data_IF_107499478011
#
_entry.id   IF_107499478011
#
_cell.length_a   1.000
_cell.length_b   1.000
_cell.length_c   1.000
_cell.angle_alpha   90.00
_cell.angle_beta   90.00
_cell.angle_gamma   90.00
#
_symmetry.space_group_name_H-M   'P 1'
#
loop_
_entity.id
_entity.type
_entity.pdbx_description
1 polymer ?
#
# COMPACT_ATOMS: atom_id res chain seq x y z
N UNK A 1 -11.23 -35.28 -44.94
CA UNK A 1 -11.61 -33.84 -45.07
C UNK A 1 -11.32 -32.74 -43.74
N UNK A 2 -11.30 -33.43 -42.61
CA UNK A 2 -11.38 -32.31 -41.66
C UNK A 2 -9.83 -31.86 -41.78
N UNK A 3 -8.78 -31.87 -41.69
CA UNK A 3 -7.54 -31.00 -41.71
C UNK A 3 -7.75 -30.06 -42.55
N UNK A 4 -8.42 -30.22 -44.42
CA UNK A 4 -8.36 -28.82 -45.15
C UNK A 4 -9.33 -27.71 -44.29
N UNK A 5 -10.27 -27.97 -43.36
CA UNK A 5 -11.22 -27.60 -43.23
C UNK A 5 -10.74 -26.35 -41.56
N UNK A 6 -10.06 -27.22 -41.00
CA UNK A 6 -9.02 -26.61 -39.97
C UNK A 6 -8.16 -25.48 -40.28
N UNK A 7 -7.23 -25.67 -41.47
CA UNK A 7 -6.11 -25.06 -42.01
C UNK A 7 -6.89 -23.65 -42.82
N UNK A 8 -8.70 -24.10 -43.16
CA UNK A 8 -9.67 -22.75 -43.69
C UNK A 8 -9.77 -21.91 -42.37
N UNK A 9 -10.00 -21.98 -41.63
CA UNK A 9 -10.32 -21.59 -40.44
C UNK A 9 -9.15 -20.43 -39.87
N UNK A 10 -8.08 -21.27 -39.81
CA UNK A 10 -6.63 -20.57 -39.18
C UNK A 10 -6.59 -20.21 -40.49
N UNK A 11 -6.47 -19.67 -41.44
CA UNK A 11 -5.84 -18.82 -42.53
C UNK A 11 -6.80 -17.65 -42.28
N UNK A 12 -8.58 -17.56 -42.08
CA UNK A 12 -9.37 -16.98 -41.97
C UNK A 12 -8.92 -15.93 -40.82
N UNK A 13 -8.48 -16.78 -39.77
CA UNK A 13 -7.91 -15.97 -38.30
C UNK A 13 -6.83 -14.85 -38.12
N UNK A 14 -6.16 -15.14 -39.40
CA UNK A 14 -4.73 -14.83 -39.67
C UNK A 14 -4.60 -13.64 -40.83
N UNK A 15 -5.20 -14.14 -41.67
CA UNK A 15 -5.43 -13.06 -43.11
C UNK A 15 -5.87 -11.92 -43.40
N UNK A 16 -6.73 -11.88 -42.02
CA UNK A 16 -7.69 -10.27 -41.95
C UNK A 16 -7.79 -10.20 -40.05
N UNK A 17 -7.30 -9.52 -40.15
CA UNK A 17 -7.01 -8.80 -38.91
C UNK A 17 -8.17 -7.57 -38.58
N UNK A 18 -9.26 -7.62 -39.31
CA UNK A 18 -10.67 -7.31 -39.55
C UNK A 18 -11.41 -8.22 -38.94
N UNK A 19 -10.89 -9.16 -37.86
CA UNK A 19 -11.69 -10.04 -36.72
C UNK A 19 -11.89 -8.94 -35.24
N UNK A 20 -10.80 -8.01 -35.17
CA UNK A 20 -11.32 -6.82 -34.41
C UNK A 20 -11.95 -6.03 -34.85
N UNK A 21 -12.86 -6.03 -34.46
CA UNK A 21 -13.84 -4.73 -34.75
C UNK A 21 -13.24 -3.26 -34.83
N UNK A 22 -13.69 -2.44 -36.03
CA UNK A 22 -13.43 -1.41 -36.01
C UNK A 22 -13.11 -0.35 -35.22
N UNK A 23 -12.09 -0.36 -34.64
CA UNK A 23 -11.91 0.83 -33.74
C UNK A 23 -12.77 2.22 -33.89
N UNK A 24 -13.29 2.76 -35.02
CA UNK A 24 -14.20 3.70 -35.39
C UNK A 24 -15.81 2.86 -35.05
N UNK A 25 -15.95 2.03 -35.62
CA UNK A 25 -17.44 1.39 -34.76
C UNK A 25 -17.09 1.40 -33.02
N UNK A 26 -16.48 0.78 -32.86
CA UNK A 26 -16.02 0.81 -31.37
C UNK A 26 -16.57 2.19 -30.70
N UNK A 27 -15.41 3.26 -31.17
CA UNK A 27 -15.76 4.46 -30.17
C UNK A 27 -17.58 5.15 -30.58
N UNK A 28 -17.99 5.03 -32.01
CA UNK A 28 -19.22 5.51 -32.31
C UNK A 28 -20.31 4.66 -31.47
N UNK A 29 -19.93 3.51 -31.45
CA UNK A 29 -21.18 2.19 -30.61
C UNK A 29 -21.23 2.79 -28.67
N UNK A 30 -19.69 3.15 -28.45
CA UNK A 30 -19.25 3.89 -27.17
C UNK A 30 -20.17 5.06 -26.83
N UNK A 31 -20.01 6.04 -27.70
CA UNK A 31 -20.42 7.17 -27.60
C UNK A 31 -22.10 6.95 -28.13
N UNK A 32 -22.91 6.46 -28.42
CA UNK A 32 -24.25 6.12 -28.88
C UNK A 32 -24.85 5.62 -27.24
N UNK A 33 -23.88 4.59 -26.89
CA UNK A 33 -24.24 3.51 -25.55
C UNK A 33 -24.10 4.95 -24.57
N UNK A 34 -23.40 5.57 -24.17
CA UNK A 34 -23.43 6.43 -23.43
C UNK A 34 -24.10 7.51 -23.68
N UNK A 35 -24.39 8.02 -24.34
CA UNK A 35 -25.32 8.93 -24.65
C UNK A 35 -26.95 8.69 -24.45
N UNK A 36 -27.28 6.92 -24.83
CA UNK A 36 -28.40 6.61 -24.47
C UNK A 36 -28.93 6.31 -22.74
N UNK A 37 -27.40 5.77 -22.11
CA UNK A 37 -27.60 5.63 -20.67
C UNK A 37 -27.74 7.19 -19.94
N UNK A 38 -26.75 7.93 -20.50
CA UNK A 38 -26.98 9.61 -19.90
C UNK A 38 -28.34 10.05 -20.26
N UNK A 39 -29.30 9.87 -21.63
CA UNK A 39 -30.01 10.21 -21.57
C UNK A 39 -31.60 9.47 -20.84
N UNK A 40 -31.23 8.41 -20.44
CA UNK A 40 -31.90 8.00 -19.30
C UNK A 40 -31.74 8.14 -17.92
N UNK A 41 -30.44 8.35 -17.69
CA UNK A 41 -30.16 8.38 -16.37
C UNK A 41 -30.47 9.95 -16.07
N UNK A 42 -30.73 10.85 -16.91
CA UNK A 42 -30.95 12.37 -16.75
C UNK A 42 -32.25 12.96 -17.20
N UNK A 43 -33.22 12.14 -17.86
CA UNK A 43 -34.72 12.43 -18.03
C UNK A 43 -35.98 11.55 -16.87
N UNK A 44 -35.40 11.19 -15.81
CA UNK A 44 -35.94 11.48 -14.64
C UNK A 44 -36.19 12.96 -13.91
N UNK A 45 -36.97 13.83 -14.74
CA UNK A 45 -37.85 14.64 -14.18
C UNK A 45 -38.79 14.03 -13.69
N UNK A 46 -39.72 15.12 -12.97
CA UNK A 46 -40.53 14.65 -11.75
C UNK A 46 -41.80 14.08 -12.79
N UNK A 47 -41.35 13.08 -13.30
CA UNK A 47 -42.75 12.51 -13.52
C UNK A 47 -43.02 11.19 -12.72
N UNK A 48 -44.21 11.55 -11.96
CA UNK A 48 -44.20 10.62 -10.80
C UNK A 48 -45.27 9.15 -11.77
N UNK A 49 -44.21 8.09 -11.78
CA UNK A 49 -44.70 7.44 -12.80
C UNK A 49 -45.36 6.53 -11.81
N UNK A 50 -46.79 6.65 -12.60
CA UNK A 50 -47.94 5.57 -12.15
C UNK A 50 -47.70 4.15 -12.57
N UNK A 51 -46.22 3.48 -12.42
CA UNK A 51 -45.92 2.11 -12.36
C UNK A 51 -46.54 1.18 -11.46
N UNK A 52 -47.24 2.04 -10.79
CA UNK A 52 -47.98 1.37 -9.31
C UNK A 52 -49.49 0.81 -9.89
N UNK A 53 -49.99 1.18 -11.43
CA UNK A 53 -51.19 0.41 -12.02
C UNK A 53 -51.21 -0.64 -12.78
N UNK A 54 -49.90 -0.68 -13.46
CA UNK A 54 -49.56 -1.95 -14.13
C UNK A 54 -48.78 -3.07 -13.41
N UNK A 55 -48.55 -2.95 -12.20
CA UNK A 55 -47.47 -3.56 -11.83
C UNK A 55 -48.42 -4.40 -10.54
N UNK A 56 -50.06 -3.33 -10.66
CA UNK A 56 -50.86 -3.95 -9.39
C UNK A 56 -51.70 -4.68 -10.48
N UNK A 57 -52.03 -4.94 -11.56
CA UNK A 57 -53.27 -5.47 -12.08
C UNK A 57 -51.60 -6.76 -12.70
N UNK A 58 -50.81 -6.72 -12.88
CA UNK A 58 -50.38 -8.47 -12.82
C UNK A 58 -50.49 -9.16 -11.72
N UNK A 59 -50.03 -8.54 -10.76
CA UNK A 59 -50.08 -9.25 -8.97
C UNK A 59 -51.42 -9.68 -8.81
N UNK A 60 -52.34 -9.36 -9.64
CA UNK A 60 -54.05 -9.62 -9.51
C UNK A 60 -54.16 -10.93 -9.58
N UNK A 61 -53.63 -11.41 -11.18
CA UNK A 61 -54.06 -12.52 -11.63
C UNK A 61 -53.20 -13.75 -10.88
N UNK A 62 -51.92 -13.69 -10.29
CA UNK A 62 -51.38 -14.52 -9.62
C UNK A 62 -51.29 -14.39 -8.47
N UNK A 63 -52.36 -13.87 -7.42
CA UNK A 63 -52.20 -14.38 -6.03
C UNK A 63 -53.97 -14.19 -5.89
N UNK A 64 -54.19 -15.34 -5.50
CA UNK A 64 -55.55 -15.91 -4.76
C UNK A 64 -56.12 -14.74 -3.52
N UNK A 65 -56.88 -14.03 -3.65
CA UNK A 65 -57.44 -13.01 -2.33
C UNK A 65 -57.32 -13.84 -1.24
N UNK A 66 -57.14 -14.96 -0.58
CA UNK A 66 -56.53 -15.69 0.36
C UNK A 66 -55.67 -15.51 1.17
N UNK A 67 -54.50 -15.50 -0.07
CA UNK A 67 -53.31 -15.59 0.43
C UNK A 67 -52.73 -14.03 0.37
N UNK A 68 -53.73 -12.84 0.44
CA UNK A 68 -53.19 -11.49 0.50
C UNK A 68 -52.84 -11.38 1.85
N UNK A 69 -53.50 -11.57 3.17
CA UNK A 69 -52.49 -10.79 4.62
C UNK A 69 -51.01 -12.00 4.97
N UNK A 70 -51.46 -13.10 4.61
CA UNK A 70 -50.18 -13.72 4.96
C UNK A 70 -48.47 -13.43 4.67
N UNK A 71 -48.86 -13.32 2.87
CA UNK A 71 -47.78 -12.99 2.11
C UNK A 71 -47.22 -11.72 2.71
N UNK A 72 -47.96 -10.56 2.55
CA UNK A 72 -47.45 -9.20 3.21
C UNK A 72 -46.10 -9.43 3.68
N UNK A 73 -45.92 -9.62 4.85
CA UNK A 73 -44.48 -9.59 5.53
C UNK A 73 -43.37 -10.74 5.40
N UNK A 74 -44.20 -11.79 4.39
CA UNK A 74 -43.07 -12.76 3.92
C UNK A 74 -42.37 -11.98 2.38
N UNK A 75 -42.68 -11.04 1.67
CA UNK A 75 -42.61 -10.24 0.71
C UNK A 75 -41.68 -9.58 1.13
N UNK A 76 -42.64 -8.67 2.39
CA UNK A 76 -41.50 -7.39 2.48
C UNK A 76 -39.91 -8.05 3.13
N UNK A 77 -39.99 -8.95 3.84
CA UNK A 77 -38.33 -9.85 4.32
C UNK A 77 -37.73 -10.21 3.03
N UNK A 78 -38.23 -10.66 2.09
CA UNK A 78 -37.46 -11.23 0.93
C UNK A 78 -37.09 -10.08 0.00
N UNK A 79 -37.77 -9.07 0.30
CA UNK A 79 -37.73 -7.82 -0.74
C UNK A 79 -36.43 -6.99 0.11
N UNK A 80 -36.45 -7.36 1.10
CA UNK A 80 -35.27 -6.75 2.11
C UNK A 80 -34.00 -7.44 1.79
N UNK A 81 -34.30 -9.11 1.79
CA UNK A 81 -32.90 -10.15 1.69
C UNK A 81 -32.74 -9.66 0.18
N UNK A 82 -33.54 -9.64 -0.58
CA UNK A 82 -33.43 -9.83 -2.02
C UNK A 82 -32.86 -8.36 -2.42
N UNK A 83 -33.33 -6.84 -1.80
CA UNK A 83 -32.72 -5.52 -1.87
C UNK A 83 -30.84 -5.67 -1.54
N UNK A 84 -31.29 -6.14 -0.05
CA UNK A 84 -29.62 -6.24 0.47
C UNK A 84 -28.95 -7.65 -0.14
N UNK A 85 -29.34 -8.35 -0.80
CA UNK A 85 -28.53 -9.39 -1.49
C UNK A 85 -28.25 -9.01 -3.09
N UNK A 86 -29.23 -8.74 -3.80
CA UNK A 86 -29.01 -8.19 -5.35
C UNK A 86 -28.47 -6.60 -5.05
N UNK A 87 -28.50 -5.92 -3.73
CA UNK A 87 -27.68 -4.86 -4.04
C UNK A 87 -25.79 -4.82 -3.87
N UNK A 88 -25.65 -6.61 -3.15
CA UNK A 88 -24.36 -6.87 -3.08
C UNK A 88 -23.73 -7.31 -3.93
N UNK A 89 -24.54 -7.65 -5.16
CA UNK A 89 -24.14 -7.63 -6.36
C UNK A 89 -23.80 -7.16 -7.48
N UNK A 90 -23.92 -5.44 -7.49
CA UNK A 90 -23.63 -5.09 -8.53
C UNK A 90 -22.78 -3.90 -7.75
N UNK A 91 -22.60 -3.94 -6.25
CA UNK A 91 -21.69 -2.97 -5.60
C UNK A 91 -20.33 -3.55 -5.57
N UNK A 92 -20.23 -5.26 -5.26
CA UNK A 92 -19.40 -5.63 -4.92
C UNK A 92 -18.05 -5.46 -6.37
N UNK A 93 -18.33 -5.69 -7.64
CA UNK A 93 -17.38 -4.98 -8.89
C UNK A 93 -16.57 -3.89 -8.55
N UNK A 94 -17.38 -3.20 -8.17
CA UNK A 94 -16.87 -1.72 -7.95
C UNK A 94 -15.84 -1.31 -6.68
N UNK A 95 -16.45 -2.46 -5.47
CA UNK A 95 -15.78 -2.04 -4.19
C UNK A 95 -14.45 -2.85 -4.59
N UNK A 96 -14.67 -3.63 -5.09
CA UNK A 96 -13.21 -4.54 -5.36
C UNK A 96 -11.96 -3.11 -5.83
N UNK A 97 -11.86 -2.28 -6.24
CA UNK A 97 -10.61 -1.30 -6.28
C UNK A 97 -11.16 -0.54 -5.48
N UNK A 98 -11.32 0.03 -4.53
CA UNK A 98 -11.92 1.15 -3.65
C UNK A 98 -10.67 1.18 -3.09
N UNK A 99 -10.57 2.42 -2.70
CA UNK A 99 -9.13 2.64 -2.03
C UNK A 99 -9.59 3.26 -0.15
N UNK A 100 -8.73 2.92 0.41
CA UNK A 100 -9.00 3.78 2.01
C UNK A 100 -9.28 5.11 2.09
N UNK A 101 -10.64 5.50 1.92
CA UNK A 101 -11.41 6.75 1.99
C UNK A 101 -12.31 7.20 0.82
N UNK A 102 -12.58 5.63 0.36
CA UNK A 102 -13.83 5.64 -0.79
C UNK A 102 -14.83 5.22 -0.04
N UNK A 103 -15.91 5.61 -0.74
CA UNK A 103 -17.76 5.55 0.08
C UNK A 103 -17.79 3.73 0.03
N UNK A 104 -17.27 3.42 -0.83
CA UNK A 104 -17.76 1.68 -0.77
C UNK A 104 -15.84 1.10 -0.42
N UNK A 105 -15.75 1.51 0.24
CA UNK A 105 -14.05 0.99 1.26
C UNK A 105 -14.85 0.13 2.24
N UNK A 106 -15.66 0.51 3.47
CA UNK A 106 -16.22 -0.27 4.35
C UNK A 106 -17.24 -1.32 4.20
N UNK A 107 -17.51 -1.49 2.76
CA UNK A 107 -18.39 -2.70 2.11
C UNK A 107 -17.77 -3.83 1.81
N UNK A 108 -16.32 -3.32 0.68
CA UNK A 108 -14.79 -4.13 0.82
C UNK A 108 -14.42 -5.00 2.29
N UNK A 109 -13.91 -3.94 3.11
CA UNK A 109 -13.99 -4.44 4.02
C UNK A 109 -14.52 -5.47 5.35
N UNK A 110 -16.23 -5.32 5.06
CA UNK A 110 -17.04 -6.04 5.63
C UNK A 110 -17.05 -7.45 4.65
N UNK A 111 -16.98 -7.17 3.42
CA UNK A 111 -16.87 -8.81 2.99
C UNK A 111 -15.77 -9.34 2.51
N UNK A 112 -14.38 -8.49 2.95
CA UNK A 112 -13.57 -9.49 3.61
C UNK A 112 -12.97 -10.18 5.01
N UNK A 113 -13.85 -9.55 6.00
CA UNK A 113 -14.19 -10.00 7.35
C UNK A 113 -15.07 -11.17 6.95
N UNK A 114 -16.30 -10.86 6.40
CA UNK A 114 -17.13 -12.03 6.31
C UNK A 114 -16.62 -13.65 5.54
N UNK A 115 -15.35 -13.32 4.39
CA UNK A 115 -14.99 -14.17 3.55
C UNK A 115 -13.52 -14.77 5.13
N UNK A 116 -13.85 -14.43 5.50
CA UNK A 116 -12.41 -14.48 6.91
C UNK A 116 -13.00 -15.87 7.54
N UNK A 117 -14.27 -14.87 8.07
CA UNK A 117 -15.16 -15.77 9.25
C UNK A 117 -15.48 -17.29 8.38
N UNK A 118 -16.34 -17.06 7.55
CA UNK A 118 -17.07 -18.06 6.67
C UNK A 118 -16.09 -19.23 6.37
N UNK A 119 -14.58 -18.32 5.45
CA UNK A 119 -13.36 -19.28 5.07
C UNK A 119 -12.61 -20.38 6.42
N UNK A 120 -13.00 -19.07 7.88
CA UNK A 120 -12.36 -20.01 8.72
C UNK A 120 -13.31 -20.93 9.26
N UNK A 121 -14.47 -20.54 9.30
CA UNK A 121 -15.07 -21.86 9.94
C UNK A 121 -16.06 -23.27 8.99
N UNK A 122 -15.29 -22.84 7.75
CA UNK A 122 -15.32 -24.10 7.15
C UNK A 122 -13.64 -24.72 6.19
N UNK A 123 -12.94 -23.90 6.36
CA UNK A 123 -11.76 -24.43 5.82
C UNK A 123 -10.35 -24.50 6.66
N UNK A 124 -10.76 -23.98 8.07
CA UNK A 124 -10.13 -24.12 8.91
C UNK A 124 -9.01 -23.03 9.15
N UNK A 125 -7.87 -23.00 9.69
CA UNK A 125 -6.72 -22.45 10.34
C UNK A 125 -5.64 -22.42 8.74
N UNK A 126 -6.16 -23.10 7.89
CA UNK A 126 -5.32 -22.84 6.48
C UNK A 126 -6.01 -22.06 5.94
N UNK A 127 -7.21 -22.66 5.60
CA UNK A 127 -7.74 -21.33 4.71
C UNK A 127 -8.02 -19.74 5.42
N UNK A 128 -8.14 -19.40 6.63
CA UNK A 128 -7.69 -18.66 7.24
C UNK A 128 -6.48 -17.25 7.39
N UNK A 129 -5.29 -18.39 7.10
CA UNK A 129 -4.14 -17.82 6.64
C UNK A 129 -4.20 -17.12 5.12
N UNK A 130 -4.50 -18.43 4.52
CA UNK A 130 -4.52 -17.69 2.69
C UNK A 130 -5.33 -16.68 2.58
N UNK A 131 -6.08 -16.62 3.00
CA UNK A 131 -7.33 -15.41 3.44
C UNK A 131 -6.50 -14.17 3.84
N UNK A 132 -5.88 -14.06 4.74
CA UNK A 132 -5.33 -12.98 5.78
C UNK A 132 -3.97 -13.08 4.27
N UNK A 133 -3.69 -13.92 3.92
CA UNK A 133 -1.93 -13.13 3.29
C UNK A 133 -2.68 -12.72 2.19
N UNK A 134 -4.37 -12.62 1.40
CA UNK A 134 -4.74 -12.38 0.18
C UNK A 134 -4.97 -10.70 0.82
N UNK A 135 -5.22 -10.83 2.28
CA UNK A 135 -5.25 -9.14 2.68
C UNK A 135 -4.53 -8.35 2.62
N UNK A 136 -3.35 -8.89 3.20
CA UNK A 136 -2.12 -8.13 3.28
C UNK A 136 -1.74 -8.06 1.87
N UNK A 137 -1.44 -9.05 1.01
CA UNK A 137 -1.11 -8.61 -0.58
C UNK A 137 -2.03 -7.37 -1.10
N UNK A 138 -3.43 -7.38 -0.59
CA UNK A 138 -4.33 -6.21 -1.28
C UNK A 138 -4.01 -4.86 -0.44
N UNK A 139 -3.64 -5.08 1.11
CA UNK A 139 -3.23 -3.88 1.81
C UNK A 139 -1.97 -3.20 1.06
N UNK A 140 -1.07 -3.82 0.44
CA UNK A 140 0.04 -3.46 -0.22
C UNK A 140 -0.02 -2.88 -1.41
N UNK A 141 -1.08 -3.24 -2.24
CA UNK A 141 -1.44 -2.77 -3.62
C UNK A 141 -2.40 -0.99 -3.12
N UNK A 142 -2.77 -1.41 -2.01
CA UNK A 142 -3.89 0.10 -1.85
C UNK A 142 -2.86 1.26 -1.27
N UNK A 143 -1.67 0.57 -0.27
CA UNK A 143 -0.61 1.66 -0.24
C UNK A 143 -0.06 2.14 -1.24
N UNK A 144 0.61 1.30 -2.40
CA UNK A 144 0.91 1.97 -3.71
C UNK A 144 0.06 2.79 -4.29
N UNK A 145 -1.32 2.19 -4.17
CA UNK A 145 -1.74 3.13 -5.41
C UNK A 145 -2.83 4.67 -4.79
N UNK A 146 -2.42 4.78 -3.42
CA UNK A 146 -2.59 5.75 -2.14
C UNK A 146 -1.54 6.46 -2.40
N UNK A 147 -0.19 6.33 -2.78
CA UNK A 147 1.13 6.93 -2.93
C UNK A 147 1.12 7.61 -4.70
N UNK A 148 0.63 6.93 -5.33
CA UNK A 148 0.09 7.11 -6.79
C UNK A 148 -0.76 8.39 -6.78
N UNK A 149 -2.10 8.57 -6.06
CA UNK A 149 -2.92 9.65 -6.10
C UNK A 149 -2.36 10.62 -4.72
N UNK A 150 -1.65 10.25 -4.66
CA UNK A 150 -0.39 11.48 -3.37
C UNK A 150 -1.93 11.85 -2.60
N UNK A 151 -2.34 10.35 -1.77
CA UNK A 151 -3.39 10.35 -0.75
C UNK A 151 -2.45 9.52 0.49
N UNK A 152 -1.55 10.55 0.97
CA UNK A 152 -0.28 10.28 2.16
C UNK A 152 -1.07 10.45 3.42
N UNK A 153 -1.95 10.94 3.57
CA UNK A 153 -3.16 10.45 4.81
C UNK A 153 -3.55 9.69 5.67
N UNK A 154 -3.79 8.44 4.01
CA UNK A 154 -4.38 7.13 4.29
C UNK A 154 -3.65 5.89 4.35
N UNK A 155 -1.85 6.49 4.09
CA UNK A 155 -1.20 5.61 3.80
C UNK A 155 -0.54 4.66 5.07
N UNK A 156 -0.18 5.53 6.43
CA UNK A 156 0.20 5.08 7.49
C UNK A 156 -1.48 3.80 8.06
N UNK A 157 -2.66 4.15 8.08
CA UNK A 157 -3.24 2.98 7.95
C UNK A 157 -3.74 2.27 7.70
N UNK A 158 -3.49 2.56 6.26
CA UNK A 158 -3.25 1.07 5.31
C UNK A 158 -2.11 0.05 5.75
N UNK A 159 -0.98 0.99 5.69
CA UNK A 159 0.31 0.26 6.23
C UNK A 159 -0.26 -0.58 7.85
N UNK A 160 -0.85 -0.04 8.65
CA UNK A 160 -1.17 -0.87 10.00
C UNK A 160 -2.04 -2.04 10.01
N UNK A 161 -2.93 -1.17 8.62
CA UNK A 161 -3.68 -2.73 8.27
C UNK A 161 -3.02 -3.96 7.74
N UNK A 162 -2.09 -3.79 6.84
CA UNK A 162 -1.18 -4.69 6.62
C UNK A 162 -0.22 -5.47 7.50
N UNK A 163 0.33 -4.66 8.24
CA UNK A 163 1.51 -5.59 9.76
C UNK A 163 0.35 -6.36 10.36
N UNK A 164 -1.03 -6.05 10.37
CA UNK A 164 -1.95 -6.48 11.19
C UNK A 164 -2.52 -8.01 10.93
N UNK A 165 -2.72 -8.02 9.44
CA UNK A 165 -3.22 -9.18 8.55
C UNK A 165 -1.66 -10.46 8.38
N UNK A 166 -0.57 -9.59 8.60
CA UNK A 166 0.78 -10.14 8.33
C UNK A 166 0.76 -11.19 9.76
N UNK A 167 1.10 -10.56 10.96
CA UNK A 167 0.80 -10.97 11.94
C UNK A 167 -0.22 -12.33 12.47
N UNK A 168 -1.33 -11.44 11.87
CA UNK A 168 -2.55 -12.77 11.92
C UNK A 168 -2.40 -13.85 11.43
N UNK A 169 -1.94 -13.54 9.97
CA UNK A 169 -1.72 -15.07 8.91
C UNK A 169 -0.65 -16.16 9.55
N UNK A 170 0.68 -15.08 10.31
CA UNK A 170 1.55 -16.15 11.34
C UNK A 170 1.16 -16.37 12.60
N UNK A 171 0.29 -15.57 12.84
CA UNK A 171 -0.47 -16.64 13.94
C UNK A 171 -1.05 -18.05 14.00
N UNK A 172 -1.69 -17.70 12.82
CA UNK A 172 -3.11 -18.92 12.11
C UNK A 172 -2.27 -20.08 11.63
N UNK A 173 -0.91 -19.87 11.10
CA UNK A 173 0.45 -20.58 10.83
C UNK A 173 0.58 -22.00 12.28
N UNK A 174 0.83 -20.78 12.78
CA UNK A 174 1.09 -21.41 14.36
C UNK A 174 0.08 -22.39 14.57
N UNK A 175 -1.09 -21.93 15.04
CA UNK A 175 -2.51 -22.86 14.80
C UNK A 175 -2.36 -24.11 13.85
N UNK A 176 -1.93 -23.91 12.59
CA UNK A 176 -1.88 -24.83 11.83
C UNK A 176 -0.95 -25.62 12.10
N UNK A 177 0.07 -25.48 12.20
CA UNK A 177 1.32 -26.41 13.02
C UNK A 177 0.84 -27.51 13.92
N UNK A 178 0.03 -26.91 15.03
CA UNK A 178 -1.04 -27.63 15.57
C UNK A 178 -1.60 -28.32 15.37
N UNK A 179 -2.60 -28.26 14.60
CA UNK A 179 -3.45 -29.14 14.11
C UNK A 179 -3.71 -29.83 12.57
N UNK A 180 -2.95 -29.26 12.00
CA UNK A 180 -2.06 -29.68 10.83
C UNK A 180 -1.36 -29.72 10.22
N UNK A 181 -0.08 -30.60 10.85
CA UNK A 181 1.32 -30.41 10.49
C UNK A 181 1.68 -30.57 9.06
N UNK A 182 0.98 -31.40 8.74
CA UNK A 182 1.19 -32.11 7.09
C UNK A 182 0.76 -30.79 6.04
N UNK A 183 -0.09 -29.48 6.39
CA UNK A 183 0.07 -28.44 5.84
C UNK A 183 0.62 -27.15 6.18
N UNK A 184 1.20 -27.49 7.54
CA UNK A 184 2.18 -25.86 8.19
C UNK A 184 3.36 -25.76 6.81
N UNK A 185 4.15 -26.57 6.10
CA UNK A 185 5.02 -25.99 5.09
C UNK A 185 3.95 -25.05 4.12
N UNK A 186 3.50 -26.17 3.55
CA UNK A 186 2.48 -25.01 2.14
C UNK A 186 2.44 -23.61 2.83
N UNK A 187 1.37 -23.82 3.86
CA UNK A 187 1.25 -22.28 4.40
C UNK A 187 2.16 -21.33 4.63
N UNK A 188 3.60 -22.08 5.22
CA UNK A 188 4.39 -21.12 5.68
C UNK A 188 5.17 -20.59 4.19
N UNK A 189 5.29 -21.56 3.55
CA UNK A 189 5.27 -21.17 2.11
C UNK A 189 4.56 -20.43 1.23
N UNK A 190 3.45 -20.54 1.20
CA UNK A 190 2.69 -19.36 0.86
C UNK A 190 2.80 -18.04 1.86
N UNK A 191 3.11 -17.75 3.04
CA UNK A 191 3.29 -16.62 3.75
C UNK A 191 4.58 -15.73 3.14
N UNK A 192 6.09 -16.86 3.13
CA UNK A 192 7.16 -16.58 2.52
C UNK A 192 6.99 -15.69 1.21
N UNK A 193 6.33 -16.67 0.35
CA UNK A 193 5.57 -15.98 -1.27
C UNK A 193 5.13 -14.51 -0.95
N UNK A 194 3.88 -14.67 -0.08
CA UNK A 194 3.25 -13.41 0.26
C UNK A 194 4.13 -11.63 0.40
N UNK A 195 5.09 -12.41 1.81
CA UNK A 195 5.97 -11.52 2.23
C UNK A 195 7.11 -10.92 1.04
N UNK A 196 7.43 -11.48 -0.34
CA UNK A 196 8.36 -11.42 -0.87
C UNK A 196 7.13 -10.68 -2.03
N UNK A 197 5.73 -10.93 -2.33
CA UNK A 197 5.06 -9.90 -3.25
C UNK A 197 4.99 -8.38 -2.84
N UNK A 198 4.86 -9.07 -1.34
CA UNK A 198 4.35 -7.14 -0.72
C UNK A 198 5.59 -6.29 -0.44
N UNK A 199 6.95 -7.00 -0.46
CA UNK A 199 8.14 -5.94 0.16
C UNK A 199 8.33 -5.81 -1.83
N UNK A 200 8.10 -5.95 -2.86
CA UNK A 200 8.01 -5.86 -4.16
C UNK A 200 7.17 -4.66 -4.22
N UNK A 201 5.62 -4.88 -3.88
CA UNK A 201 4.88 -3.74 -3.88
C UNK A 201 5.07 -2.89 -3.57
N UNK A 202 5.78 -2.55 -2.42
CA UNK A 202 6.14 -1.51 -0.98
C UNK A 202 7.76 -1.08 -1.76
N UNK A 203 7.68 -1.46 -2.35
CA UNK A 203 9.23 -1.15 -2.90
C UNK A 203 8.72 0.13 -4.23
N UNK A 204 7.54 -0.63 -4.88
CA UNK A 204 7.22 0.33 -5.71
C UNK A 204 6.79 1.70 -5.37
N UNK A 205 6.05 1.10 -3.96
CA UNK A 205 5.13 2.26 -3.44
C UNK A 205 6.17 3.56 -2.64
N UNK A 206 7.37 3.06 -2.62
CA UNK A 206 8.53 3.78 -2.00
C UNK A 206 9.36 4.47 -3.11
N UNK A 207 9.05 4.10 -4.22
CA UNK A 207 10.00 4.74 -4.97
C UNK A 207 9.14 5.79 -5.86
N UNK A 208 7.04 6.02 -5.85
CA UNK A 208 6.59 6.56 -5.70
C UNK A 208 6.38 7.86 -4.41
N UNK A 209 6.98 7.63 -3.84
CA UNK A 209 6.60 8.98 -2.96
C UNK A 209 7.99 9.78 -2.88
N UNK A 210 7.19 11.18 -2.59
CA UNK A 210 8.26 12.05 -1.85
C UNK A 210 8.62 12.49 -1.02
N UNK A 211 7.44 11.64 0.22
CA UNK A 211 7.19 12.26 1.35
C UNK A 211 8.19 11.26 2.91
N UNK A 212 8.62 12.04 3.68
CA UNK A 212 10.18 11.56 4.18
C UNK A 212 9.38 10.70 5.31
N UNK A 213 8.33 10.95 5.82
CA UNK A 213 7.75 9.99 7.01
C UNK A 213 6.88 9.03 6.47
N UNK A 214 6.02 9.17 5.36
CA UNK A 214 5.71 7.60 4.52
C UNK A 214 6.59 7.02 4.24
N UNK A 215 7.54 7.25 3.27
CA UNK A 215 8.80 6.17 3.04
C UNK A 215 9.46 5.60 4.17
N UNK A 216 9.46 6.73 5.24
CA UNK A 216 10.00 5.70 6.54
C UNK A 216 8.82 4.60 7.07
N UNK A 217 7.46 5.02 7.34
CA UNK A 217 6.51 3.88 7.59
C UNK A 217 6.43 2.45 6.41
N UNK A 218 7.06 3.16 5.19
CA UNK A 218 7.15 1.82 4.10
C UNK A 218 7.95 0.76 4.20
N UNK A 219 9.54 1.54 4.46
CA UNK A 219 10.66 0.80 5.00
C UNK A 219 10.27 -0.45 6.25
N UNK A 220 9.84 0.51 7.35
CA UNK A 220 9.50 -0.07 8.30
C UNK A 220 8.35 -1.28 8.77
N UNK A 221 7.55 -1.38 7.27
CA UNK A 221 7.04 -2.03 6.72
C UNK A 221 7.01 -3.48 6.16
N UNK A 222 7.99 -2.89 5.42
CA UNK A 222 8.33 -3.91 3.95
C UNK A 222 9.53 -5.05 5.10
N UNK A 223 10.12 -4.40 6.29
CA UNK A 223 11.00 -4.82 7.07
C UNK A 223 9.79 -5.95 7.87
N UNK A 224 8.99 -5.17 8.96
CA UNK A 224 8.60 -6.53 9.02
C UNK A 224 7.82 -7.97 8.64
N UNK A 225 7.12 -7.28 7.51
CA UNK A 225 6.96 -8.37 6.47
C UNK A 225 7.79 -9.46 6.32
N UNK A 226 8.78 -8.87 5.66
CA UNK A 226 10.23 -9.69 5.48
C UNK A 226 10.21 -10.81 6.74
N UNK A 227 10.78 -9.85 7.83
CA UNK A 227 10.80 -10.36 9.07
C UNK A 227 9.90 -11.77 9.51
N UNK A 228 8.79 -11.54 9.15
CA UNK A 228 8.07 -12.53 9.36
C UNK A 228 7.58 -13.49 8.20
N UNK A 229 7.52 -13.66 7.18
CA UNK A 229 8.12 -14.29 5.58
C UNK A 229 8.72 -15.50 5.90
N UNK A 230 9.92 -14.71 6.57
CA UNK A 230 11.19 -15.56 7.08
C UNK A 230 11.10 -16.59 8.37
N UNK A 231 10.25 -15.85 9.62
CA UNK A 231 9.91 -16.63 10.84
C UNK A 231 8.58 -17.06 10.88
N UNK A 232 7.85 -17.30 9.38
CA UNK A 232 6.98 -18.74 9.01
C UNK A 232 7.57 -19.77 8.39
N UNK A 233 8.84 -19.21 7.59
CA UNK A 233 9.53 -20.73 7.41
C UNK A 233 10.51 -21.33 8.75
N UNK A 234 10.73 -20.94 9.21
CA UNK A 234 11.96 -20.96 10.61
C UNK A 234 10.79 -21.71 11.34
N UNK A 235 9.70 -21.15 11.84
CA UNK A 235 8.70 -21.92 13.15
C UNK A 235 8.46 -23.25 12.40
N UNK A 236 8.31 -23.44 11.27
CA UNK A 236 7.89 -24.74 10.77
C UNK A 236 9.17 -25.58 10.59
N UNK A 237 10.45 -25.29 10.14
CA UNK A 237 11.41 -25.68 10.16
C UNK A 237 12.05 -26.58 11.78
N UNK A 238 11.91 -25.47 12.78
CA UNK A 238 12.21 -25.85 14.06
C UNK A 238 11.04 -27.12 14.89
N UNK A 239 9.93 -26.86 14.59
CA UNK A 239 9.14 -27.44 14.76
C UNK A 239 9.56 -29.87 13.91
N UNK A 240 9.76 -29.24 12.75
CA UNK A 240 9.92 -30.41 11.81
C UNK A 240 11.58 -31.35 12.63
N UNK A 241 12.36 -30.45 12.95
CA UNK A 241 13.67 -30.53 13.49
C UNK A 241 13.60 -31.24 15.10
N UNK A 242 12.78 -30.29 15.82
CA UNK A 242 11.52 -30.97 16.91
C UNK A 242 10.95 -32.77 16.68
N UNK A 243 10.89 -33.17 15.52
CA UNK A 243 10.29 -33.98 15.08
C UNK A 243 8.46 -34.10 15.28
N UNK A 244 8.40 -32.93 15.28
CA UNK A 244 6.44 -32.47 15.55
C UNK A 244 6.11 -32.60 14.52
N UNK A 245 6.79 -32.59 12.80
CA UNK A 245 6.17 -32.36 11.79
C UNK A 245 7.18 -33.56 10.69
N UNK A 246 6.89 -34.77 10.75
CA UNK A 246 7.34 -35.71 10.66
C UNK A 246 6.72 -36.32 8.90
N UNK A 247 5.78 -35.75 8.61
CA UNK A 247 5.11 -35.49 6.83
C UNK A 247 5.67 -34.84 5.93
N UNK A 248 6.32 -33.50 6.35
CA UNK A 248 6.87 -32.86 5.95
C UNK A 248 8.12 -33.20 5.46
N UNK A 249 8.54 -33.02 3.75
CA UNK A 249 9.96 -33.92 3.42
C UNK A 249 11.19 -32.84 3.51
N UNK A 250 11.93 -32.99 3.80
CA UNK A 250 13.39 -32.33 3.75
C UNK A 250 13.35 -31.26 2.30
N UNK A 251 13.58 -32.07 1.45
CA UNK A 251 13.45 -31.86 -0.40
C UNK A 251 12.26 -30.47 0.11
N UNK A 252 11.30 -30.59 0.53
CA UNK A 252 9.90 -29.42 0.70
C UNK A 252 10.86 -28.31 1.65
N UNK A 253 11.13 -28.51 2.51
CA UNK A 253 11.59 -27.29 3.41
C UNK A 253 12.74 -27.12 3.03
N UNK A 254 14.16 -27.69 2.17
CA UNK A 254 15.04 -27.27 2.12
C UNK A 254 14.52 -26.54 0.75
N UNK A 255 13.68 -26.30 -0.50
CA UNK A 255 13.27 -25.74 -1.70
C UNK A 255 12.42 -23.92 -0.62
N UNK A 256 11.94 -24.35 0.86
CA UNK A 256 11.71 -23.22 1.07
C UNK A 256 12.52 -22.08 2.04
N UNK A 257 13.20 -23.40 2.67
CA UNK A 257 14.49 -22.03 3.16
C UNK A 257 15.52 -21.38 2.20
N UNK A 258 15.48 -22.19 0.70
CA UNK A 258 16.47 -21.52 -0.01
C UNK A 258 16.05 -20.06 -0.39
N UNK A 259 14.47 -20.40 -1.08
CA UNK A 259 13.77 -19.13 -1.53
C UNK A 259 13.55 -18.16 -0.80
N UNK A 260 13.52 -18.69 0.98
CA UNK A 260 13.44 -17.50 1.67
C UNK A 260 14.83 -16.77 1.56
N UNK A 261 15.80 -17.32 1.88
CA UNK A 261 17.09 -16.91 1.41
C UNK A 261 17.50 -16.20 0.65
N UNK A 262 16.95 -16.71 -0.96
CA UNK A 262 17.51 -15.90 -2.27
C UNK A 262 15.97 -14.31 -2.07
N UNK A 263 14.99 -14.57 -1.37
CA UNK A 263 14.24 -13.33 -1.47
C UNK A 263 14.76 -11.71 -0.46
N UNK A 264 15.35 -12.77 0.88
CA UNK A 264 16.48 -11.93 1.70
C UNK A 264 17.97 -11.27 1.14
N UNK A 265 18.07 -12.00 -0.32
CA UNK A 265 19.29 -11.34 -0.31
C UNK A 265 18.88 -10.08 -1.36
N UNK A 266 17.78 -10.58 -2.28
CA UNK A 266 17.15 -9.70 -3.32
C UNK A 266 16.80 -8.06 -2.28
N UNK A 267 16.41 -8.55 -1.22
CA UNK A 267 15.87 -7.58 -0.16
C UNK A 267 17.06 -6.61 0.47
N UNK A 268 18.08 -7.15 0.73
CA UNK A 268 19.26 -6.80 0.93
C UNK A 268 20.08 -5.83 0.15
N UNK A 269 20.53 -6.45 -0.84
CA UNK A 269 20.71 -5.81 -2.10
C UNK A 269 20.02 -4.28 -2.53
N UNK A 270 19.03 -4.80 -2.39
CA UNK A 270 18.21 -3.73 -3.11
C UNK A 270 18.17 -2.56 -2.26
N UNK A 271 18.04 -2.67 -0.67
CA UNK A 271 18.60 -1.51 0.42
C UNK A 271 19.24 -1.14 0.48
N UNK A 272 20.30 -1.66 0.35
CA UNK A 272 21.94 -0.70 -0.01
C UNK A 272 21.48 0.36 -1.37
N UNK A 273 21.20 -0.18 -2.44
CA UNK A 273 20.67 1.00 -3.56
C UNK A 273 19.49 2.12 -3.36
N UNK A 274 18.76 1.61 -2.23
CA UNK A 274 17.29 2.28 -1.76
C UNK A 274 18.15 3.61 -0.97
N UNK A 275 19.07 2.96 0.02
CA UNK A 275 20.18 3.71 0.98
C UNK A 275 21.04 5.08 -0.05
N UNK A 276 21.23 4.56 -1.21
CA UNK A 276 22.15 5.37 -2.19
C UNK A 276 21.03 6.24 -2.96
N UNK A 277 19.39 5.94 -2.83
CA UNK A 277 18.75 6.71 -3.51
C UNK A 277 18.23 8.05 -2.42
N UNK A 278 18.16 7.19 -1.22
CA UNK A 278 17.77 8.20 -0.10
C UNK A 278 18.92 9.25 -0.31
N UNK A 279 19.99 8.84 0.27
CA UNK A 279 21.36 9.77 0.08
C UNK A 279 20.90 10.80 -1.28
N UNK A 280 20.64 10.20 -2.37
CA UNK A 280 21.00 11.12 -3.37
C UNK A 280 19.43 12.12 -3.28
N UNK A 281 18.34 11.87 -2.68
CA UNK A 281 17.10 12.79 -2.39
C UNK A 281 17.08 13.99 -1.89
N UNK A 282 18.24 13.20 -0.19
CA UNK A 282 18.66 14.41 0.22
C UNK A 282 19.60 15.06 -0.08
N UNK A 283 20.62 14.61 -1.17
CA UNK A 283 21.19 16.01 -1.12
C UNK A 283 21.36 16.63 -2.34
N UNK A 284 19.94 16.40 -3.10
CA UNK A 284 19.18 17.01 -4.02
C UNK A 284 18.36 18.62 -3.36
N UNK A 285 17.58 17.97 -2.29
CA UNK A 285 16.86 18.85 -1.57
C UNK A 285 17.49 19.69 -1.07
N UNK A 286 19.02 19.72 -0.21
CA UNK A 286 19.78 20.72 0.38
C UNK A 286 20.09 21.45 -1.14
N UNK A 287 20.34 21.00 -2.17
CA UNK A 287 20.61 21.90 -2.91
C UNK A 287 19.74 22.85 -3.61
N UNK A 288 17.94 22.25 -3.61
CA UNK A 288 17.50 23.36 -4.32
C UNK A 288 16.65 24.28 -3.12
N UNK A 289 17.06 24.32 -1.70
CA UNK A 289 16.56 25.21 -0.68
C UNK A 289 17.81 26.40 -1.01
N UNK A 290 18.57 25.94 -1.17
CA UNK A 290 19.74 27.20 -1.19
C UNK A 290 19.44 28.19 -2.63
N UNK A 291 18.45 27.20 -3.40
CA UNK A 291 18.76 28.29 -5.20
C UNK A 291 17.00 29.49 -5.06
N UNK A 292 16.12 28.60 -4.07
CA UNK A 292 14.82 29.10 -3.98
C UNK A 292 14.65 30.22 -3.02
N UNK A 293 15.73 30.68 -1.80
CA UNK A 293 16.43 31.58 -0.80
C UNK A 293 16.24 32.43 -1.40
N UNK A 294 17.66 32.36 -2.59
CA UNK A 294 18.08 33.37 -3.30
C UNK A 294 17.40 33.88 -4.31
N UNK A 295 15.71 33.65 -4.79
CA UNK A 295 15.35 34.05 -6.01
C UNK A 295 14.12 34.82 -5.59
N UNK A 296 13.50 34.08 -3.92
CA UNK A 296 11.94 34.99 -3.97
C UNK A 296 12.10 36.49 -3.09
N UNK A 297 12.84 37.06 -2.86
CA UNK A 297 13.23 37.92 -2.12
C UNK A 297 13.10 39.16 -2.87
N UNK A 298 13.91 39.07 -4.20
CA UNK A 298 13.69 40.54 -4.92
C UNK A 298 12.88 40.91 -5.96
N UNK A 299 11.70 40.28 -5.85
CA UNK A 299 10.24 41.05 -7.03
C UNK A 299 9.36 41.61 -6.39
N UNK A 300 9.39 42.39 -5.31
CA UNK A 300 8.08 42.99 -4.45
C UNK A 300 8.23 44.15 -3.62
N UNK A 301 9.11 44.95 -4.09
CA UNK A 301 9.67 46.44 -3.77
C UNK A 301 10.52 47.18 -4.83
N UNK A 302 9.67 47.85 -5.70
CA UNK A 302 9.69 48.90 -6.49
C UNK A 302 8.52 49.52 -7.22
N UNK A 303 8.26 50.76 -5.96
CA UNK A 303 7.99 52.12 -6.43
C UNK A 303 7.77 53.02 -5.28
N UNK A 304 9.00 53.20 -4.88
CA UNK A 304 9.40 55.01 -4.74
C UNK A 304 11.01 54.91 -4.52
N UNK A 305 11.06 56.43 -4.79
CA UNK A 305 12.47 56.86 -5.21
C UNK A 305 12.98 56.98 -3.69
N UNK A 306 14.15 56.12 -3.54
CA UNK A 306 14.95 56.77 -2.41
C UNK A 306 16.37 55.93 -2.67
N UNK A 307 17.17 56.63 -3.19
CA UNK A 307 19.00 56.32 -3.03
C UNK A 307 19.36 55.73 -1.81
N UNK A 308 18.98 54.23 -1.11
CA UNK A 308 19.64 53.97 -0.33
C UNK A 308 21.20 53.25 -0.95
N UNK A 309 21.97 53.25 -0.49
CA UNK A 309 23.46 52.63 -0.39
C UNK A 309 23.21 51.60 -0.63
N UNK A 310 23.05 50.42 -1.13
CA UNK A 310 23.66 48.92 -0.86
C UNK A 310 25.08 48.63 -0.85
N UNK A 311 25.16 48.61 0.58
CA UNK A 311 26.30 47.66 1.10
C UNK A 311 26.01 46.48 0.45
N UNK A 312 26.76 46.06 -0.15
CA UNK A 312 26.82 44.31 -0.56
C UNK A 312 27.70 43.88 0.57
N UNK A 313 27.65 43.38 1.52
CA UNK A 313 28.06 42.60 2.58
C UNK A 313 27.80 41.20 1.36
N UNK A 314 29.64 41.24 1.54
CA UNK A 314 29.60 39.65 0.55
C UNK A 314 29.14 38.49 1.84
N UNK A 315 27.79 37.61 1.64
CA UNK A 315 27.88 36.84 2.19
C UNK A 315 28.89 35.64 2.05
N UNK A 316 29.68 35.73 2.72
CA UNK A 316 31.02 34.67 2.82
C UNK A 316 30.40 33.91 1.97
N UNK A 317 30.38 32.84 1.55
CA UNK A 317 30.40 30.93 1.44
C UNK A 317 31.07 30.61 2.49
N UNK A 318 30.52 30.27 3.31
CA UNK A 318 31.31 29.47 4.52
C UNK A 318 30.72 28.37 4.54
N UNK A 319 30.92 27.77 3.16
CA UNK A 319 30.82 25.98 3.69
C UNK A 319 32.04 25.94 4.46
N UNK A 320 31.23 25.67 5.41
CA UNK A 320 32.01 24.16 6.60
C UNK A 320 30.92 22.92 5.67
N UNK A 321 32.74 22.07 5.36
CA UNK A 321 32.53 21.14 4.93
C UNK A 321 31.11 20.21 5.80
N UNK A 322 30.10 19.74 5.93
CA UNK A 322 29.62 18.97 6.74
C UNK A 322 30.12 17.53 6.99
N UNK A 323 30.87 17.17 7.91
CA UNK A 323 31.67 16.01 8.08
C UNK A 323 31.15 14.85 7.47
N UNK A 324 31.14 14.53 6.45
CA UNK A 324 30.79 13.39 5.34
C UNK A 324 31.36 12.20 5.71
N UNK A 325 32.05 11.75 6.44
CA UNK A 325 33.42 10.57 6.79
C UNK A 325 33.70 9.42 7.40
N UNK A 326 32.14 10.05 8.46
CA UNK A 326 32.00 8.68 9.73
C UNK A 326 31.33 7.59 9.55
N UNK A 327 29.90 8.25 9.36
CA UNK A 327 28.45 7.26 9.81
C UNK A 327 28.51 6.05 8.49
N UNK A 328 28.60 7.03 7.17
CA UNK A 328 28.86 6.67 5.51
C UNK A 328 29.70 5.02 5.56
N UNK A 329 30.87 5.18 6.10
CA UNK A 329 32.10 4.38 6.09
C UNK A 329 31.25 3.56 6.75
N UNK A 330 30.89 3.48 7.94
CA UNK A 330 30.51 2.34 8.68
C UNK A 330 29.09 1.55 8.04
N UNK A 331 28.28 2.49 7.25
CA UNK A 331 27.08 1.78 6.41
C UNK A 331 27.52 0.63 5.32
N UNK A 332 28.83 1.43 4.33
CA UNK A 332 29.20 0.24 3.46
C UNK A 332 29.95 -0.91 3.88
N UNK A 333 30.93 -0.71 5.14
CA UNK A 333 31.62 -1.62 5.51
C UNK A 333 30.99 -2.71 6.13
N UNK A 334 29.55 -1.95 6.73
CA UNK A 334 28.49 -3.53 7.39
C UNK A 334 27.47 -3.99 6.15
N UNK A 335 27.26 -3.53 4.66
CA UNK A 335 26.80 -3.61 3.74
C UNK A 335 27.61 -5.12 3.60
N UNK A 336 28.99 -5.00 3.21
CA UNK A 336 29.54 -5.88 2.71
C UNK A 336 29.76 -7.15 3.52
N UNK A 337 30.14 -7.13 4.93
CA UNK A 337 30.18 -7.97 5.76
C UNK A 337 28.37 -8.71 5.46
N UNK A 338 27.42 -8.09 5.61
CA UNK A 338 25.66 -9.19 5.27
C UNK A 338 25.93 -9.60 4.55
N UNK A 339 26.61 -9.25 3.14
CA UNK A 339 26.41 -9.44 1.51
C UNK A 339 27.16 -11.17 1.73
N UNK A 340 28.56 -11.11 2.37
CA UNK A 340 29.33 -12.42 2.49
C UNK A 340 28.50 -13.20 3.63
N UNK A 341 27.72 -12.52 4.61
CA UNK A 341 26.77 -13.54 5.54
C UNK A 341 25.90 -14.11 5.25
N UNK A 342 24.96 -13.50 3.78
CA UNK A 342 24.11 -14.59 2.91
C UNK A 342 24.41 -15.42 1.83
N UNK A 343 25.59 -15.23 1.49
CA UNK A 343 26.47 -16.06 0.78
C UNK A 343 26.70 -17.47 1.48
N UNK A 344 26.99 -17.18 3.06
CA UNK A 344 27.62 -18.43 3.80
C UNK A 344 26.60 -19.34 3.84
N UNK A 345 24.93 -17.94 4.21
CA UNK A 345 23.78 -18.78 4.56
C UNK A 345 23.08 -19.53 3.77
N UNK A 346 23.75 -19.30 2.19
CA UNK A 346 23.20 -20.09 0.73
C UNK A 346 24.01 -21.21 0.69
N UNK A 347 25.07 -21.01 0.73
CA UNK A 347 25.63 -22.48 1.02
C UNK A 347 25.75 -23.52 1.95
N UNK A 348 25.44 -23.13 3.12
CA UNK A 348 24.72 -23.81 4.16
C UNK A 348 23.47 -24.79 3.85
N UNK A 349 22.57 -23.59 3.18
CA UNK A 349 21.60 -24.38 2.56
C UNK A 349 21.61 -25.54 1.65
N UNK A 350 22.65 -25.07 0.67
CA UNK A 350 22.85 -26.00 -0.62
C UNK A 350 23.69 -27.24 0.17
N UNK A 351 24.44 -27.02 1.12
CA UNK A 351 24.61 -28.19 1.90
C UNK A 351 23.96 -29.10 3.09
N UNK A 352 22.66 -28.65 3.06
CA UNK A 352 21.85 -29.32 3.62
C UNK A 352 21.96 -28.78 5.08
N UNK A 353 22.19 -27.76 5.48
CA UNK A 353 22.28 -27.40 6.88
C UNK A 353 21.29 -26.25 7.24
N UNK A 354 20.21 -26.83 6.80
CA UNK A 354 18.99 -25.63 6.77
C UNK A 354 18.80 -24.79 7.85
N UNK A 355 18.82 -25.03 9.13
CA UNK A 355 18.56 -24.28 10.42
C UNK A 355 19.64 -23.49 10.32
N UNK A 356 21.17 -23.65 10.11
CA UNK A 356 22.17 -22.75 10.47
C UNK A 356 22.02 -22.34 9.26
N UNK A 357 21.47 -21.99 8.30
CA UNK A 357 21.56 -21.20 6.90
C UNK A 357 20.48 -20.27 7.29
N UNK A 358 19.16 -20.71 7.97
CA UNK A 358 18.28 -20.13 8.36
C UNK A 358 18.12 -19.08 9.28
N UNK A 359 19.25 -19.46 10.92
CA UNK A 359 19.55 -18.41 11.48
C UNK A 359 20.46 -17.49 11.43
N UNK A 360 21.38 -17.54 10.66
CA UNK A 360 22.49 -17.07 10.05
C UNK A 360 21.56 -16.16 9.01
N UNK A 361 20.06 -16.52 8.63
CA UNK A 361 19.79 -15.22 7.27
C UNK A 361 19.13 -14.46 8.36
N UNK A 362 18.20 -14.81 9.21
CA UNK A 362 17.20 -14.21 10.67
C UNK A 362 18.88 -13.10 11.07
N UNK A 363 19.80 -13.24 11.42
CA UNK A 363 20.74 -12.64 11.77
C UNK A 363 20.90 -11.34 10.96
N UNK A 364 21.63 -11.75 9.97
CA UNK A 364 21.51 -10.97 9.00
C UNK A 364 20.41 -9.66 8.89
N UNK A 365 19.51 -10.53 8.54
CA UNK A 365 18.23 -9.53 8.31
C UNK A 365 17.84 -8.48 9.61
N UNK A 366 18.53 -8.80 10.89
CA UNK A 366 18.40 -8.56 12.38
C UNK A 366 19.68 -7.01 12.42
N UNK A 367 20.79 -7.20 11.18
CA UNK A 367 21.58 -6.83 11.35
C UNK A 367 21.68 -5.37 10.54
N UNK A 368 21.26 -5.91 9.64
CA UNK A 368 20.66 -4.49 8.39
C UNK A 368 19.65 -4.08 8.90
N UNK A 369 18.46 -4.57 9.66
CA UNK A 369 17.53 -4.18 9.97
C UNK A 369 17.95 -2.92 11.19
N UNK A 370 18.97 -2.83 12.13
CA UNK A 370 19.84 -1.77 12.77
C UNK A 370 20.47 -1.16 12.41
N UNK A 371 21.11 -1.32 10.93
CA UNK A 371 21.55 -0.36 10.20
C UNK A 371 20.52 1.14 10.01
N UNK A 372 19.37 0.28 9.51
CA UNK A 372 18.45 0.90 8.69
C UNK A 372 17.97 1.92 9.83
N UNK A 373 17.88 1.55 11.60
CA UNK A 373 17.44 2.26 12.17
C UNK A 373 18.40 3.18 12.43
N UNK A 374 19.74 3.23 12.41
CA UNK A 374 20.33 3.98 12.59
C UNK A 374 20.48 5.49 12.14
N UNK A 375 20.46 5.08 10.46
CA UNK A 375 20.46 5.95 9.37
C UNK A 375 19.17 6.69 9.28
N UNK A 376 17.76 6.69 9.85
CA UNK A 376 16.90 7.11 10.14
C UNK A 376 16.84 8.47 10.82
N UNK A 377 17.32 8.85 11.90
CA UNK A 377 17.60 9.86 12.71
C UNK A 377 18.29 10.77 12.56
N UNK A 378 19.49 9.91 11.91
CA UNK A 378 20.99 10.77 11.44
C UNK A 378 20.16 11.98 10.31
N UNK A 379 19.31 11.73 9.55
CA UNK A 379 18.91 12.02 8.20
C UNK A 379 17.90 13.15 8.82
N UNK A 380 17.15 12.52 9.87
CA UNK A 380 15.86 13.72 10.29
C UNK A 380 16.44 14.69 10.87
N UNK A 381 17.35 14.32 11.87
CA UNK A 381 18.14 15.67 12.82
C UNK A 381 18.74 16.53 12.11
N UNK A 382 19.25 15.96 10.78
CA UNK A 382 20.33 17.19 10.13
C UNK A 382 19.71 18.04 9.47
N UNK A 383 18.65 17.09 8.81
CA UNK A 383 17.37 18.27 7.90
C UNK A 383 16.60 19.38 8.59
N UNK A 384 16.25 18.79 10.24
CA UNK A 384 15.44 19.95 11.13
C UNK A 384 16.56 20.99 11.53
N UNK A 385 18.39 20.48 11.93
CA UNK A 385 19.50 21.56 12.44
C UNK A 385 19.42 22.34 11.30
N UNK A 386 19.65 22.07 9.54
CA UNK A 386 19.67 23.14 8.80
C UNK A 386 18.41 24.29 9.05
N UNK A 387 16.91 23.00 8.90
CA UNK A 387 15.91 24.37 8.76
C UNK A 387 15.96 25.57 10.39
N UNK A 388 16.68 25.00 11.32
CA UNK A 388 16.42 25.75 12.37
C UNK A 388 17.26 26.80 12.27
N UNK A 389 18.82 26.29 11.68
CA UNK A 389 19.60 27.33 11.65
C UNK A 389 19.35 28.19 10.71
N UNK A 390 18.53 28.24 9.71
CA UNK A 390 18.01 29.26 8.67
C UNK A 390 17.12 29.99 9.04
N UNK A 391 16.15 29.75 10.28
CA UNK A 391 15.25 30.79 10.87
C UNK A 391 15.81 31.48 11.42
N UNK A 392 17.07 31.27 12.75
CA UNK A 392 17.77 31.90 13.30
C UNK A 392 18.65 33.25 12.95
N UNK A 393 18.91 33.21 11.78
CA UNK A 393 19.61 34.30 11.13
C UNK A 393 18.93 34.92 10.38
N UNK A 394 17.98 34.92 10.17
CA UNK A 394 16.55 35.92 9.39
C UNK A 394 15.95 36.69 10.65
N UNK A 395 16.25 36.33 12.31
CA UNK A 395 15.60 37.36 13.35
C UNK A 395 16.49 38.43 14.17
N UNK A 396 18.06 38.18 13.94
CA UNK A 396 19.22 39.15 14.44
C UNK A 396 19.23 40.20 13.97
N UNK A 397 18.91 40.30 12.51
CA UNK A 397 19.16 42.28 12.06
C UNK A 397 18.22 42.71 12.30
N UNK A 398 18.21 43.53 13.78
CA UNK A 398 17.23 44.31 13.78
C UNK A 398 17.15 45.40 13.24
N UNK A 399 16.13 45.60 12.35
CA UNK A 399 15.47 47.26 11.96
C UNK A 399 14.28 47.36 12.83
N UNK A 400 14.89 48.25 13.39
CA UNK A 400 13.49 48.63 14.58
C UNK A 400 12.53 49.40 13.87
N UNK A 401 11.57 48.29 13.33
CA UNK A 401 9.94 48.79 12.94
C UNK A 401 9.32 49.29 14.08
N UNK A 402 9.36 50.39 14.58
CA UNK A 402 8.19 51.43 15.39
C UNK A 402 6.66 49.83 15.40
N UNK A 403 6.11 49.97 16.25
CA UNK A 403 5.11 49.30 16.40
C UNK A 403 4.15 50.30 17.16
N UNK A 404 3.41 50.51 15.33
CA UNK A 404 1.94 51.69 15.97
C UNK A 404 1.22 50.89 16.47
N UNK A 405 1.16 50.77 17.61
CA UNK A 405 -0.58 50.54 18.36
C UNK A 405 -1.47 50.76 17.89
N UNK A 406 -1.86 49.67 16.83
CA UNK A 406 -3.59 49.72 16.74
C UNK A 406 -4.48 49.20 17.84
N UNK A 407 -5.47 49.97 18.63
CA UNK A 407 -6.13 49.45 19.73
C UNK A 407 -7.10 48.80 18.78
N UNK A 408 -7.43 47.58 19.16
CA UNK A 408 -8.60 47.40 18.39
C UNK A 408 -9.45 47.24 20.02
N UNK A 409 -10.77 47.89 19.56
CA UNK A 409 -12.01 48.10 20.88
C UNK A 409 -12.57 46.82 20.90
N UNK A 410 -12.82 45.92 21.27
CA UNK A 410 -13.74 44.54 21.21
C UNK A 410 -14.94 45.59 21.68
N UNK A 411 -16.16 45.68 20.66
CA UNK A 411 -17.74 45.50 20.93
C UNK A 411 -18.09 44.47 21.70
N UNK A 412 -18.35 44.37 23.01
CA UNK A 412 -19.37 43.13 23.44
C UNK A 412 -20.20 43.22 23.21
N UNK A 413 -21.59 42.78 22.50
CA UNK A 413 -22.69 42.50 22.26
C UNK A 413 -23.02 41.28 23.44
N UNK A 414 -24.01 42.18 24.70
CA UNK A 414 -24.86 41.20 25.48
C UNK A 414 -26.45 41.10 24.97
N UNK A 415 -26.92 39.66 24.42
CA UNK A 415 -27.70 39.57 23.87
C UNK A 415 -28.49 39.11 25.58
N UNK A 416 -29.65 40.02 26.04
CA UNK A 416 -30.92 39.64 27.12
C UNK A 416 -31.72 38.84 26.32
N UNK A 417 -32.24 37.90 26.79
CA UNK A 417 -33.18 36.97 26.47
C UNK A 417 -34.30 37.62 27.75
N UNK A 418 -35.44 37.68 26.99
CA UNK A 418 -36.84 38.18 27.23
C UNK A 418 -37.78 36.94 27.82
#
# INVERSE_FOLDING_TARGET
MEKKLREQLKSLKNENGRLNADQNWVSKNRGDLMRQITSQVSSKSKETIETAGVISEIWQIFIPASLRMMTRPAITTLLVVVVSVAGWSASVGASSGSLPGDAFYGVKLAAEKTKMVVGGLVGGSEKKAELLNKAAKTRANETKALVEENKMDKVEKTLESLKKSVTEAHKNLEEVSKKEPEKAAKVAGGISDSAETISNTLKEALAGTNNIEVSGQIVDTKKEVTDKGIGAVSSVLQKKENGELNEVTDKEMGELVKKAIENLTDDTEEMGAQTDELERVLGDQTSQVIINISSSTISKVVSSTVKVFVSTTAVTNSSTPVSEDASLKDVKAVSEVVIQDLVDAKGLAEGGQLVEALVKALEVNKDVNNITKSVKPVVVEETRKLIESEVVEQTSAGDVVNTSTTTVETTTTKTITQ
#
